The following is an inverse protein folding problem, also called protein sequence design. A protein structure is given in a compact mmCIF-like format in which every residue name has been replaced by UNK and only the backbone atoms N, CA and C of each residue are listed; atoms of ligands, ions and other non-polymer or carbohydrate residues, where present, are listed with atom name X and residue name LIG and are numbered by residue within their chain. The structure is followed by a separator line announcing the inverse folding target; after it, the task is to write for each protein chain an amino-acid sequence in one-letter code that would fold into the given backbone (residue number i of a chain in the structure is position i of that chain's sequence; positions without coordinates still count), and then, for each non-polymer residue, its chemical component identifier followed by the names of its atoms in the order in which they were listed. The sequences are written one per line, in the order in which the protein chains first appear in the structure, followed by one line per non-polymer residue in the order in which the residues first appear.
data_IF_325373438778
#
_entry.id   IF_325373438778
#
_cell.length_a   1.000
_cell.length_b   1.000
_cell.length_c   1.000
_cell.angle_alpha   90.00
_cell.angle_beta   90.00
_cell.angle_gamma   90.00
#
_symmetry.space_group_name_H-M   'P 1'
#
loop_
_entity.id
_entity.type
_entity.pdbx_description
1 polymer ?
#
# COMPACT_ATOMS: atom_id res chain seq x y z
N UNK A 1 -8.41 -1.26 2.30
CA UNK A 1 -6.90 -0.83 2.85
C UNK A 1 -6.74 -1.01 4.27
N UNK A 2 -7.58 -1.90 4.61
CA UNK A 2 -7.03 -2.38 6.01
C UNK A 2 -6.01 -2.94 6.52
N UNK A 3 -5.32 -3.20 6.16
CA UNK A 3 -3.98 -4.33 6.31
C UNK A 3 -3.09 -3.84 6.60
N UNK A 4 -2.37 -2.27 6.11
CA UNK A 4 -0.86 -1.18 6.08
C UNK A 4 -1.58 -1.08 7.69
N UNK A 5 -2.55 0.00 7.63
CA UNK A 5 -2.83 0.41 9.03
C UNK A 5 -2.37 -0.69 9.69
N UNK A 6 -3.48 -1.54 9.88
CA UNK A 6 -2.86 -2.48 10.75
C UNK A 6 -1.37 -3.05 10.81
N UNK A 7 -0.40 -3.07 10.12
CA UNK A 7 1.01 -3.56 9.99
C UNK A 7 1.57 -2.30 10.64
N UNK A 8 1.26 -1.06 10.39
CA UNK A 8 2.03 -0.01 10.98
C UNK A 8 1.44 0.23 12.47
N UNK A 9 -0.15 0.06 13.07
CA UNK A 9 -0.39 -0.32 14.57
C UNK A 9 0.28 -1.13 15.55
N UNK A 10 0.88 -2.27 15.05
CA UNK A 10 1.61 -3.24 15.17
C UNK A 10 2.79 -2.82 15.81
N UNK A 11 3.26 -2.41 14.46
CA UNK A 11 4.91 -1.69 14.35
C UNK A 11 4.77 -0.96 15.55
N UNK A 12 4.02 0.19 16.10
CA UNK A 12 3.99 1.16 17.42
C UNK A 12 3.96 0.36 18.50
N UNK A 13 3.26 -0.33 19.06
CA UNK A 13 3.04 -1.51 19.60
C UNK A 13 4.14 -2.47 19.93
N UNK A 14 4.68 -2.83 18.99
CA UNK A 14 6.29 -3.66 19.37
C UNK A 14 7.46 -2.61 20.07
N UNK A 15 7.13 -1.80 19.18
CA UNK A 15 8.37 -0.28 19.53
C UNK A 15 7.88 0.02 20.93
N UNK A 16 7.14 0.14 21.48
CA UNK A 16 6.24 0.58 22.88
C UNK A 16 6.61 -0.67 23.52
N UNK A 17 6.41 -1.81 23.39
CA UNK A 17 7.09 -2.94 24.49
C UNK A 17 8.09 -2.92 24.30
N UNK A 18 9.14 -2.76 22.78
CA UNK A 18 10.72 -2.91 23.26
C UNK A 18 11.38 -1.89 23.78
N UNK A 19 10.55 -1.25 24.62
CA UNK A 19 11.28 0.42 25.17
C UNK A 19 10.96 0.19 26.58
N UNK A 20 10.08 -1.07 27.08
CA UNK A 20 9.93 -1.71 28.24
C UNK A 20 10.93 -1.88 29.29
N UNK A 21 11.20 -1.30 30.32
CA UNK A 21 12.45 -1.63 31.05
C UNK A 21 12.22 -3.04 32.02
N UNK A 22 11.35 -4.01 31.72
CA UNK A 22 10.85 -5.30 32.30
C UNK A 22 11.27 -6.03 31.30
N UNK A 23 11.56 -5.92 30.14
CA UNK A 23 12.33 -7.26 29.24
C UNK A 23 13.82 -7.39 29.16
N UNK A 24 14.14 -8.42 28.63
CA UNK A 24 15.76 -8.27 28.48
C UNK A 24 16.24 -7.61 27.06
N UNK A 25 17.61 -7.64 27.22
CA UNK A 25 17.92 -6.41 25.83
C UNK A 25 17.73 -7.67 24.49
N UNK A 26 18.19 -8.78 24.97
CA UNK A 26 17.82 -9.50 23.68
C UNK A 26 16.17 -9.67 23.11
N UNK A 27 15.46 -9.78 23.74
CA UNK A 27 14.16 -9.63 23.48
C UNK A 27 13.61 -7.75 22.85
N UNK A 28 14.39 -7.16 23.70
CA UNK A 28 13.89 -5.83 23.10
C UNK A 28 14.34 -5.79 21.41
N UNK A 29 15.71 -6.15 21.15
CA UNK A 29 16.38 -6.17 19.91
C UNK A 29 15.54 -6.76 18.91
N UNK A 30 14.71 -7.71 19.35
CA UNK A 30 13.73 -8.80 18.68
C UNK A 30 12.41 -8.40 18.64
N UNK A 31 11.81 -7.29 19.04
CA UNK A 31 11.00 -6.67 19.38
C UNK A 31 11.00 -5.32 18.09
N UNK A 32 12.58 -4.56 18.14
CA UNK A 32 12.83 -3.54 17.09
C UNK A 32 12.73 -4.10 15.86
N UNK A 33 13.48 -5.38 15.79
CA UNK A 33 13.69 -5.86 14.68
C UNK A 33 11.87 -6.39 13.68
N UNK A 34 11.32 -6.71 14.77
CA UNK A 34 9.65 -7.21 13.99
C UNK A 34 9.00 -6.05 13.75
N UNK A 35 9.04 -5.28 14.55
CA UNK A 35 8.43 -3.69 14.21
C UNK A 35 9.00 -3.00 12.94
N UNK A 36 10.43 -2.97 12.26
CA UNK A 36 10.93 -2.13 11.71
C UNK A 36 10.38 -3.36 10.34
N UNK A 37 10.11 -4.30 10.35
CA UNK A 37 9.42 -5.73 9.05
C UNK A 37 8.07 -5.27 9.09
N UNK A 38 7.33 -4.57 10.22
CA UNK A 38 6.18 -4.48 9.80
C UNK A 38 5.75 -3.29 9.38
N UNK A 39 6.67 -2.12 9.85
CA UNK A 39 6.69 -0.95 9.39
C UNK A 39 6.95 -1.14 7.36
N UNK A 40 8.05 -1.43 7.06
CA UNK A 40 8.42 -1.54 5.83
C UNK A 40 7.07 -2.35 4.76
N UNK A 41 6.69 -3.19 5.54
CA UNK A 41 5.04 -4.11 5.04
C UNK A 41 4.07 -3.38 4.64
N UNK A 42 3.58 -2.14 5.79
CA UNK A 42 2.88 -1.18 5.65
C UNK A 42 2.92 -0.55 4.48
N UNK A 43 4.17 -0.16 3.95
CA UNK A 43 4.57 1.27 3.52
C UNK A 43 4.45 0.24 1.64
N UNK A 44 5.01 -1.03 1.99
CA UNK A 44 4.99 -1.76 0.81
C UNK A 44 3.14 -2.10 0.41
N UNK A 45 2.52 -2.18 1.13
CA UNK A 45 1.41 -2.14 1.04
C UNK A 45 0.75 -0.79 0.17
N UNK A 46 0.63 0.00 1.04
CA UNK A 46 0.20 1.39 0.52
C UNK A 46 0.81 1.72 -0.66
N UNK A 47 1.92 1.72 -0.87
CA UNK A 47 1.88 1.59 -2.12
C UNK A 47 2.01 0.95 -3.61
N UNK A 48 1.53 -0.33 -3.02
CA UNK A 48 0.63 -1.23 -3.78
C UNK A 48 -0.84 -1.05 -4.12
N UNK A 49 -1.46 -0.24 -3.54
CA UNK A 49 -2.81 0.05 -3.10
C UNK A 49 -2.87 1.20 -3.85
N UNK A 50 -1.83 2.56 -3.98
CA UNK A 50 -1.34 3.39 -5.04
C UNK A 50 -1.75 2.81 -6.49
N UNK A 51 -0.87 1.82 -6.90
CA UNK A 51 -0.59 1.40 -8.20
C UNK A 51 -2.17 0.72 -8.41
N UNK A 52 -2.44 0.04 -7.56
CA UNK A 52 -4.09 -0.63 -8.23
C UNK A 52 -4.83 0.71 -8.30
N UNK A 53 -5.08 1.92 -7.74
CA UNK A 53 -5.79 2.81 -7.48
C UNK A 53 -5.56 3.80 -9.19
N UNK A 54 -4.04 4.20 -9.32
CA UNK A 54 -3.68 4.50 -10.80
C UNK A 54 -4.03 3.62 -12.06
N UNK A 55 -4.02 2.55 -11.82
CA UNK A 55 -4.33 1.52 -13.11
C UNK A 55 -5.59 1.72 -12.89
N UNK A 56 -6.17 1.44 -11.70
CA UNK A 56 -8.08 1.73 -12.04
C UNK A 56 -8.16 2.87 -12.74
N UNK A 57 -7.84 3.78 -12.67
CA UNK A 57 -8.35 5.22 -13.18
C UNK A 57 -7.71 5.24 -14.64
N UNK A 58 -6.67 4.77 -15.27
CA UNK A 58 -6.19 4.98 -16.37
C UNK A 58 -7.21 3.40 -17.45
N UNK A 59 -7.67 2.39 -16.58
CA UNK A 59 -8.32 1.65 -17.23
C UNK A 59 -9.49 2.69 -17.90
N UNK A 60 -9.91 3.40 -16.91
CA UNK A 60 -11.80 4.36 -16.79
C UNK A 60 -11.82 5.23 -18.05
N UNK A 61 -10.20 5.99 -18.01
CA UNK A 61 -10.02 6.88 -18.69
C UNK A 61 -9.29 5.91 -20.24
N UNK A 62 -9.73 4.91 -20.73
CA UNK A 62 -9.56 4.46 -21.73
C UNK A 62 -10.45 3.83 -22.38
N UNK A 63 -11.83 3.63 -21.32
CA UNK A 63 -13.24 2.96 -21.84
C UNK A 63 -13.89 4.47 -22.00
N UNK A 64 -13.84 5.40 -21.41
CA UNK A 64 -14.77 6.94 -21.89
C UNK A 64 -14.14 7.54 -22.95
N UNK A 65 -12.90 6.99 -23.85
CA UNK A 65 -13.09 7.39 -25.58
C UNK A 65 -14.01 7.10 -25.98
N UNK A 66 -14.52 8.06 -26.64
CA UNK A 66 -16.11 8.17 -27.80
C UNK A 66 -15.18 7.14 -28.76
N UNK A 67 -15.76 6.21 -29.32
CA UNK A 67 -15.60 4.91 -30.26
C UNK A 67 -15.14 6.35 -31.63
N UNK A 68 -14.10 6.22 -31.97
CA UNK A 68 -14.22 6.80 -33.36
C UNK A 68 -15.36 6.50 -34.03
N UNK A 69 -15.65 7.65 -35.26
CA UNK A 69 -17.06 7.53 -35.90
C UNK A 69 -16.51 6.48 -36.82
N UNK A 70 -17.42 5.60 -37.33
CA UNK A 70 -17.27 4.93 -38.73
C UNK A 70 -17.29 6.51 -39.73
N UNK A 71 -15.77 6.05 -40.65
CA UNK A 71 -15.83 6.72 -41.53
C UNK A 71 -16.89 6.51 -42.45
N UNK A 72 -18.25 6.76 -42.64
CA UNK A 72 -19.20 6.38 -43.78
C UNK A 72 -19.11 7.73 -44.11
N UNK A 73 -18.52 7.88 -45.83
CA UNK A 73 -19.05 8.57 -46.69
C UNK A 73 -18.27 9.97 -47.01
N UNK A 74 -17.34 9.78 -47.92
CA UNK A 74 -17.33 10.56 -49.11
C UNK A 74 -17.42 9.30 -50.62
N UNK A 75 -18.40 9.19 -51.01
CA UNK A 75 -18.85 10.19 -52.14
C UNK A 75 -18.25 11.21 -53.12
N UNK A 76 -17.29 10.36 -53.48
CA UNK A 76 -17.59 10.63 -55.42
C UNK A 76 -16.78 10.00 -56.22
#
# INVERSE_FOLDING_TARGET
MYVAARRQELAIEYKAVAKSSAISTERAILLKSVARTLTGLANQLDRLASLTRDEARHARAADDRPGAEPEDGQRL
#
